data_IF_946211394249
#
_entry.id   IF_946211394249
#
_cell.length_a   1.000
_cell.length_b   1.000
_cell.length_c   1.000
_cell.angle_alpha   90.00
_cell.angle_beta   90.00
_cell.angle_gamma   90.00
#
_symmetry.space_group_name_H-M   'P 1'
#
loop_
_entity.id
_entity.type
_entity.pdbx_description
1 polymer ?
#
# COMPACT_ATOMS: atom_id res chain seq x y z
N UNK A 1 9.29 16.71 14.87
CA UNK A 1 8.70 15.58 14.09
C UNK A 1 9.77 14.92 13.48
N UNK A 2 9.98 13.39 13.59
CA UNK A 2 11.03 12.68 12.74
C UNK A 2 10.46 12.61 11.72
N UNK A 3 11.36 12.86 10.46
CA UNK A 3 11.44 12.81 9.17
C UNK A 3 11.16 11.28 8.47
N UNK A 4 10.16 11.08 7.85
CA UNK A 4 9.53 10.11 7.20
C UNK A 4 9.67 9.89 5.98
N UNK A 5 9.54 8.73 5.62
CA UNK A 5 9.45 8.39 3.91
C UNK A 5 8.08 7.34 3.93
N UNK A 6 7.82 7.70 3.03
CA UNK A 6 5.83 7.19 2.53
C UNK A 6 6.39 6.33 0.84
N UNK A 7 6.55 5.17 0.91
CA UNK A 7 6.36 4.83 -0.41
C UNK A 7 5.32 3.81 -0.75
N UNK A 8 4.76 4.51 -2.24
CA UNK A 8 3.60 4.33 -3.05
C UNK A 8 3.88 3.17 -3.92
N UNK A 9 3.71 1.73 -3.46
CA UNK A 9 4.12 0.73 -4.92
C UNK A 9 2.14 0.84 -5.17
N UNK A 10 2.42 0.56 -6.80
CA UNK A 10 1.03 0.72 -7.34
C UNK A 10 1.47 -0.39 -8.77
N UNK A 11 0.19 -0.97 -8.99
CA UNK A 11 0.31 -1.08 -10.49
C UNK A 11 -1.49 -0.55 -11.10
N UNK A 12 -1.31 0.28 -12.15
CA UNK A 12 -2.52 0.57 -13.11
C UNK A 12 -2.43 0.03 -14.55
N UNK A 13 -3.67 0.07 -15.26
CA UNK A 13 -3.86 0.12 -16.70
C UNK A 13 -4.15 1.12 -17.25
N UNK A 14 -5.23 1.67 -17.07
CA UNK A 14 -5.62 2.78 -17.81
C UNK A 14 -4.70 4.16 -16.89
N UNK A 15 -4.44 4.40 -16.17
CA UNK A 15 -3.86 4.86 -15.43
C UNK A 15 -4.79 5.88 -14.29
N UNK A 16 -5.91 5.33 -13.81
CA UNK A 16 -6.58 5.83 -12.93
C UNK A 16 -6.26 5.27 -11.23
N UNK A 17 -5.42 4.36 -11.37
CA UNK A 17 -4.99 4.08 -9.96
C UNK A 17 -3.56 4.82 -9.77
N UNK A 18 -2.93 5.14 -10.95
CA UNK A 18 -1.96 6.10 -10.54
C UNK A 18 -1.59 7.21 -10.31
N UNK A 19 -3.13 8.08 -10.79
CA UNK A 19 -4.18 9.43 -10.47
C UNK A 19 -4.22 8.92 -9.07
N UNK A 20 -4.84 8.30 -8.26
CA UNK A 20 -4.77 7.97 -6.86
C UNK A 20 -3.89 7.67 -6.07
N UNK A 21 -2.49 7.52 -6.70
CA UNK A 21 -1.35 7.29 -5.99
C UNK A 21 -0.99 8.79 -5.83
N UNK A 22 -1.00 9.36 -7.57
CA UNK A 22 -0.56 10.74 -7.30
C UNK A 22 -1.12 11.68 -6.29
N UNK A 23 -2.42 11.59 -5.83
CA UNK A 23 -3.08 12.22 -4.86
C UNK A 23 -2.95 11.99 -3.35
N UNK A 24 -2.92 10.47 -3.09
CA UNK A 24 -2.31 9.87 -2.04
C UNK A 24 -0.91 10.66 -1.74
N UNK A 25 0.15 10.83 -2.92
CA UNK A 25 1.49 11.59 -2.67
C UNK A 25 1.33 13.33 -2.05
N UNK A 26 0.48 13.59 -2.84
CA UNK A 26 0.11 15.32 -2.37
C UNK A 26 0.04 15.15 -1.22
N UNK A 27 -1.22 14.41 -0.76
CA UNK A 27 -1.48 14.72 0.59
C UNK A 27 -0.66 13.96 1.62
N UNK A 28 0.25 13.26 1.75
CA UNK A 28 1.92 13.09 2.29
C UNK A 28 2.51 14.42 2.68
N UNK A 29 2.57 14.90 1.24
CA UNK A 29 4.10 16.04 1.27
C UNK A 29 3.46 17.16 1.83
N UNK A 30 1.86 17.34 2.22
CA UNK A 30 0.90 18.23 2.75
C UNK A 30 1.58 18.43 4.04
N UNK A 31 2.49 17.29 4.58
CA UNK A 31 3.09 16.83 6.22
C UNK A 31 4.03 16.98 6.29
N UNK A 32 4.75 18.35 6.94
CA UNK A 32 6.41 18.64 7.32
C UNK A 32 6.82 17.26 7.48
N UNK A 33 7.94 17.31 7.17
CA UNK A 33 8.38 16.41 6.80
C UNK A 33 8.69 14.73 6.86
N UNK A 34 7.31 14.74 5.61
CA UNK A 34 7.15 13.82 5.75
C UNK A 34 7.37 13.87 3.36
N UNK A 35 8.05 12.71 3.49
CA UNK A 35 8.29 12.74 1.97
C UNK A 35 7.29 11.04 1.16
N UNK A 36 6.97 11.15 0.21
CA UNK A 36 6.61 10.30 -1.11
C UNK A 36 7.40 9.90 -1.97
N UNK A 37 7.43 8.72 -1.96
CA UNK A 37 8.22 8.11 -3.41
C UNK A 37 6.82 7.47 -4.03
N UNK A 38 6.73 7.20 -5.45
CA UNK A 38 5.70 6.28 -6.07
C UNK A 38 6.86 5.42 -6.79
N UNK A 39 5.75 4.02 -7.12
CA UNK A 39 6.76 3.01 -7.60
C UNK A 39 5.55 2.63 -8.46
N UNK A 40 5.87 2.29 -9.36
CA UNK A 40 5.17 1.82 -10.39
C UNK A 40 5.07 0.39 -11.04
N UNK A 41 4.57 -0.68 -10.58
CA UNK A 41 4.86 -2.48 -10.93
C UNK A 41 4.51 -2.65 -12.00
N UNK A 42 5.18 -2.27 -13.24
CA UNK A 42 4.95 -2.87 -14.75
C UNK A 42 5.37 -4.03 -15.07
N UNK A 43 4.87 -4.44 -16.32
CA UNK A 43 5.07 -5.48 -17.02
C UNK A 43 6.46 -5.81 -17.40
N UNK A 44 7.36 -4.56 -17.50
CA UNK A 44 8.74 -4.27 -17.83
C UNK A 44 9.82 -5.35 -16.90
N UNK A 45 9.34 -5.11 -15.47
CA UNK A 45 9.83 -6.06 -14.43
C UNK A 45 9.92 -7.78 -14.72
N UNK A 46 8.80 -8.05 -15.55
CA UNK A 46 8.71 -9.43 -15.88
C UNK A 46 9.69 -10.21 -15.99
N UNK A 47 10.35 -11.17 -15.78
CA UNK A 47 11.48 -11.85 -16.16
C UNK A 47 11.19 -13.08 -17.25
N UNK A 48 11.67 -13.70 -18.00
CA UNK A 48 11.47 -14.90 -18.84
C UNK A 48 11.17 -16.37 -17.96
N UNK A 49 11.29 -16.24 -16.51
CA UNK A 49 10.69 -17.36 -15.61
C UNK A 49 9.34 -17.22 -15.69
N UNK A 50 9.02 -15.85 -15.61
CA UNK A 50 7.94 -15.34 -15.41
C UNK A 50 7.37 -14.33 -13.78
N UNK A 51 8.46 -14.80 -13.27
CA UNK A 51 8.87 -13.50 -12.42
C UNK A 51 8.74 -11.76 -12.42
N UNK A 52 7.95 -11.37 -11.25
CA UNK A 52 8.73 -10.20 -11.25
C UNK A 52 9.63 -9.57 -10.39
N UNK A 53 10.75 -8.84 -11.14
CA UNK A 53 12.10 -8.65 -10.35
C UNK A 53 12.28 -6.83 -10.42
N UNK A 54 12.45 -6.33 -9.83
CA UNK A 54 13.45 -4.63 -9.34
C UNK A 54 13.71 -4.94 -8.42
N UNK A 55 14.99 -4.73 -7.92
CA UNK A 55 15.40 -5.16 -7.05
C UNK A 55 15.83 -3.65 -6.48
N UNK A 56 15.91 -2.44 -7.01
CA UNK A 56 16.10 -1.09 -6.73
C UNK A 56 14.49 -0.45 -5.79
N UNK A 57 13.34 -0.71 -6.43
CA UNK A 57 12.35 -1.02 -5.90
C UNK A 57 12.45 -1.36 -4.72
N UNK A 58 12.12 -2.96 -4.62
CA UNK A 58 12.36 -3.58 -3.08
C UNK A 58 13.40 -3.21 -2.33
N UNK A 59 14.48 -2.53 -2.07
CA UNK A 59 15.56 -1.72 -1.51
C UNK A 59 14.65 0.04 -1.19
N UNK A 60 14.38 -0.21 -2.19
CA UNK A 60 13.66 1.52 -1.74
C UNK A 60 12.37 1.62 -0.71
N UNK A 61 11.59 0.49 -1.06
CA UNK A 61 10.76 0.14 -0.15
C UNK A 61 10.78 -0.58 1.46
N UNK A 62 11.92 -1.51 1.36
CA UNK A 62 12.89 -1.61 2.45
C UNK A 62 13.13 -0.26 3.34
N UNK A 63 13.61 0.57 2.85
CA UNK A 63 13.81 1.78 3.38
C UNK A 63 13.03 2.96 3.81
N UNK A 64 12.18 2.64 3.12
CA UNK A 64 10.59 3.67 3.69
C UNK A 64 10.58 3.08 5.14
N UNK A 65 9.61 4.15 6.00
CA UNK A 65 9.33 4.07 7.22
C UNK A 65 7.31 3.74 6.64
N UNK A 66 6.86 3.70 6.00
CA UNK A 66 5.89 2.98 5.24
C UNK A 66 5.78 3.06 4.13
N UNK A 67 4.55 1.92 3.51
CA UNK A 67 4.46 1.23 2.65
C UNK A 67 3.11 1.49 2.36
N UNK A 68 2.49 1.94 0.83
CA UNK A 68 0.81 2.05 0.53
C UNK A 68 0.88 0.90 -0.37
N UNK A 69 0.28 -0.16 -0.49
CA UNK A 69 0.04 -0.53 -1.58
C UNK A 69 -1.15 -0.43 -2.49
N UNK A 70 -1.09 -0.13 -4.30
CA UNK A 70 -2.33 0.58 -4.74
C UNK A 70 -2.68 -0.87 -6.11
N UNK A 71 -3.54 -1.05 -5.97
CA UNK A 71 -3.86 -2.13 -7.77
C UNK A 71 -5.53 -1.51 -7.90
N UNK A 72 -5.45 -1.38 -9.43
CA UNK A 72 -7.50 -1.33 -9.42
C UNK A 72 -7.78 -3.16 -9.35
N UNK A 73 -9.23 -2.79 -8.84
CA UNK A 73 -9.63 -3.90 -8.75
C UNK A 73 -10.24 -4.99 -10.08
N UNK A 74 -9.96 -5.81 -10.58
CA UNK A 74 -9.51 -6.89 -12.19
C UNK A 74 -10.61 -8.05 -11.89
N UNK A 75 -11.41 -8.08 -11.92
CA UNK A 75 -11.70 -9.44 -12.10
C UNK A 75 -11.95 -9.97 -10.56
N UNK A 76 -12.63 -9.07 -9.41
CA UNK A 76 -13.45 -9.26 -8.21
C UNK A 76 -11.78 -9.45 -7.50
N UNK A 77 -10.23 -9.13 -8.02
CA UNK A 77 -9.04 -8.97 -7.48
C UNK A 77 -8.28 -8.18 -7.87
N UNK A 78 -7.10 -8.32 -6.58
CA UNK A 78 -5.56 -7.26 -6.80
C UNK A 78 -5.29 -7.74 -9.03
N UNK A 79 -4.70 -6.97 -8.90
CA UNK A 79 -4.41 -7.17 -10.53
C UNK A 79 -3.00 -7.88 -10.98
N UNK A 80 -2.96 -8.77 -11.78
CA UNK A 80 -1.63 -9.76 -11.89
C UNK A 80 -0.73 -9.23 -11.59
N UNK A 81 -0.67 -8.13 -11.57
CA UNK A 81 1.11 -7.13 -11.58
C UNK A 81 1.41 -6.80 -10.07
N UNK A 82 0.05 -6.99 -9.42
CA UNK A 82 0.73 -6.52 -8.29
C UNK A 82 0.96 -7.99 -7.15
N UNK A 83 -0.03 -9.40 -7.86
CA UNK A 83 0.42 -10.28 -7.04
C UNK A 83 1.59 -10.95 -7.34
N UNK A 84 2.21 -10.52 -8.59
CA UNK A 84 3.70 -11.26 -9.01
C UNK A 84 4.79 -10.07 -8.12
N UNK A 85 4.43 -8.87 -7.79
CA UNK A 85 4.81 -8.04 -6.93
C UNK A 85 4.96 -8.56 -5.75
N UNK A 86 4.00 -9.14 -4.82
CA UNK A 86 3.73 -9.75 -3.68
C UNK A 86 4.77 -11.03 -3.62
N UNK A 87 4.86 -11.97 -4.52
CA UNK A 87 5.87 -13.30 -4.55
C UNK A 87 6.67 -12.69 -4.42
N UNK A 88 7.16 -11.42 -5.14
CA UNK A 88 9.13 -11.09 -5.18
C UNK A 88 9.27 -10.40 -3.76
N UNK A 89 8.55 -10.42 -2.84
CA UNK A 89 8.36 -10.15 -1.28
C UNK A 89 9.03 -11.28 -0.31
N UNK A 90 9.12 -12.31 -0.76
CA UNK A 90 9.19 -13.58 -0.37
C UNK A 90 10.17 -13.83 0.38
N UNK A 91 11.72 -13.07 0.09
CA UNK A 91 12.92 -13.25 0.77
C UNK A 91 12.72 -12.31 1.56
N UNK A 92 11.90 -10.66 1.82
CA UNK A 92 11.73 -10.16 2.45
C UNK A 92 10.95 -10.44 3.61
N UNK A 93 10.12 -11.27 3.08
CA UNK A 93 9.68 -12.01 4.33
C UNK A 93 9.91 -13.12 5.75
N UNK A 94 11.00 -13.77 4.84
CA UNK A 94 11.92 -14.53 5.40
C UNK A 94 12.76 -13.71 6.84
N UNK A 95 13.34 -13.09 6.22
CA UNK A 95 14.03 -12.16 7.49
C UNK A 95 13.27 -10.73 8.03
N UNK A 96 12.13 -10.93 7.87
CA UNK A 96 11.20 -9.92 8.34
C UNK A 96 11.20 -8.36 8.16
N UNK A 97 11.79 -7.90 6.52
CA UNK A 97 12.54 -6.83 6.58
C UNK A 97 11.53 -6.08 6.82
N UNK A 98 10.83 -5.87 6.59
CA UNK A 98 9.61 -5.21 7.04
C UNK A 98 8.40 -4.79 7.99
N UNK A 99 9.23 -5.78 8.84
CA UNK A 99 8.34 -5.93 10.19
C UNK A 99 8.05 -4.80 10.75
N UNK A 100 7.13 -4.42 11.15
CA UNK A 100 6.34 -2.95 12.09
C UNK A 100 6.38 -1.75 11.28
N UNK A 101 7.04 -2.05 10.11
CA UNK A 101 6.34 -0.57 8.63
C UNK A 101 4.83 -0.25 9.21
N UNK A 102 4.40 0.36 8.78
CA UNK A 102 2.94 1.15 8.20
C UNK A 102 2.76 0.81 6.97
N UNK A 103 1.47 0.31 6.95
CA UNK A 103 0.93 -0.47 5.82
C UNK A 103 -0.19 0.29 5.69
N UNK A 104 -0.86 0.44 4.35
CA UNK A 104 -1.79 0.28 3.94
C UNK A 104 -2.43 0.38 2.65
N UNK A 105 -3.81 0.46 2.16
CA UNK A 105 -3.76 0.05 0.84
C UNK A 105 -5.17 0.98 0.18
N UNK A 106 -5.16 0.89 -1.48
CA UNK A 106 -5.86 1.67 -2.17
C UNK A 106 -6.31 1.02 -3.38
N UNK A 107 -7.00 1.19 -4.07
CA UNK A 107 -8.40 0.30 -5.21
C UNK A 107 -8.82 1.18 -6.12
N UNK A 108 -9.03 1.01 -6.98
CA UNK A 108 -9.96 1.87 -8.05
C UNK A 108 -10.51 0.78 -9.31
N UNK A 109 -11.85 0.81 -9.46
CA UNK A 109 -12.42 0.07 -10.43
C UNK A 109 -13.83 1.12 -11.17
N UNK A 110 -13.92 0.37 -12.08
CA UNK A 110 -15.31 0.92 -12.75
C UNK A 110 -16.65 0.94 -11.94
N UNK A 111 -17.05 -0.05 -11.30
CA UNK A 111 -18.13 -0.29 -10.72
C UNK A 111 -18.10 0.45 -9.29
N UNK A 112 -19.13 0.51 -8.71
CA UNK A 112 -19.46 1.49 -7.70
C UNK A 112 -18.70 0.49 -6.28
N UNK A 113 -19.58 -0.88 -6.13
CA UNK A 113 -19.05 -2.19 -5.41
C UNK A 113 -17.80 -2.48 -5.57
N UNK A 114 -17.98 -3.60 -7.32
CA UNK A 114 -16.81 -4.04 -8.03
C UNK A 114 -16.01 -5.04 -7.21
N UNK A 115 -16.67 -4.83 -6.36
CA UNK A 115 -16.17 -6.18 -5.06
C UNK A 115 -14.20 -5.36 -4.72
N UNK A 116 -14.38 -4.86 -4.49
CA UNK A 116 -13.12 -3.55 -3.96
C UNK A 116 -12.58 -3.98 -2.82
N UNK A 117 -13.46 -4.51 -1.64
CA UNK A 117 -13.33 -5.00 -0.59
C UNK A 117 -12.38 -6.21 -0.97
N UNK A 118 -12.43 -6.99 -1.69
CA UNK A 118 -11.59 -8.10 -1.51
C UNK A 118 -10.25 -7.58 -1.82
N UNK A 119 -10.40 -6.93 -2.99
CA UNK A 119 -8.32 -6.55 -3.37
C UNK A 119 -7.81 -5.61 -1.89
N UNK A 120 -8.45 -4.62 -1.26
CA UNK A 120 -7.95 -4.45 0.03
C UNK A 120 -8.07 -5.43 0.74
N UNK A 121 -8.78 -6.75 1.11
CA UNK A 121 -8.36 -7.68 1.94
C UNK A 121 -6.93 -8.43 1.42
N UNK A 122 -7.18 -8.65 0.34
CA UNK A 122 -5.52 -9.43 -0.44
C UNK A 122 -4.54 -8.78 0.26
N UNK A 123 -4.60 -7.40 0.14
CA UNK A 123 -3.39 -6.00 0.51
C UNK A 123 -3.35 -6.26 2.26
N UNK A 124 -3.92 -6.04 2.99
CA UNK A 124 -4.35 -6.42 4.17
C UNK A 124 -3.93 -7.24 4.87
N UNK A 125 -3.99 -8.71 4.43
CA UNK A 125 -3.54 -10.21 4.84
C UNK A 125 -1.98 -10.00 4.46
N UNK A 126 -1.38 -9.74 3.27
CA UNK A 126 -0.20 -9.92 2.80
C UNK A 126 0.92 -8.64 3.57
N UNK A 127 -0.17 -7.24 3.91
CA UNK A 127 0.85 -6.54 4.45
C UNK A 127 0.64 -7.22 6.08
N UNK A 128 -0.07 -7.94 7.01
CA UNK A 128 -0.01 -8.41 8.22
C UNK A 128 0.86 -9.69 7.97
N UNK A 129 0.93 -10.37 7.07
CA UNK A 129 2.26 -11.73 6.98
C UNK A 129 3.19 -11.23 7.04
N UNK A 130 3.40 -9.80 5.96
CA UNK A 130 4.86 -9.06 6.17
C UNK A 130 5.04 -8.70 7.77
N UNK A 131 4.28 -8.92 8.72
CA UNK A 131 4.33 -8.20 10.31
C UNK A 131 4.14 -6.97 10.30
N UNK A 132 3.15 -6.18 9.54
CA UNK A 132 3.16 -4.70 9.39
C UNK A 132 1.96 -4.24 9.40
N UNK A 133 1.68 -3.02 10.33
CA UNK A 133 1.21 -2.21 10.97
C UNK A 133 -0.22 -1.88 9.65
N UNK A 134 -1.27 -2.55 10.04
CA UNK A 134 -2.45 -1.95 8.90
C UNK A 134 -3.15 -0.69 9.38
N UNK A 135 -3.17 0.52 8.50
CA UNK A 135 -3.99 1.81 8.46
C UNK A 135 -4.90 1.74 7.74
N UNK A 136 -6.30 2.19 7.94
CA UNK A 136 -7.25 2.09 7.42
C UNK A 136 -7.70 3.57 7.02
N UNK A 137 -8.75 4.07 6.22
CA UNK A 137 -8.80 5.12 5.88
C UNK A 137 -8.98 6.52 6.76
N UNK A 138 -9.98 6.20 7.65
CA UNK A 138 -9.96 7.11 9.11
C UNK A 138 -11.44 8.11 9.01
N UNK A 139 -11.79 8.59 7.17
CA UNK A 139 -13.13 9.34 7.32
C UNK A 139 -14.22 8.76 7.53
N UNK A 140 -15.13 9.12 7.86
CA UNK A 140 -16.63 8.75 7.66
C UNK A 140 -17.38 8.89 6.00
N UNK A 141 -18.19 8.01 6.08
CA UNK A 141 -18.66 7.84 4.51
C UNK A 141 -19.54 9.53 4.46
N UNK A 142 -19.02 9.75 2.99
CA UNK A 142 -19.98 11.30 2.81
C UNK A 142 -21.17 10.47 1.91
N UNK A 143 -21.39 9.54 1.49
CA UNK A 143 -22.00 9.18 0.79
C UNK A 143 -23.46 8.84 1.41
N UNK A 144 -23.55 9.26 2.51
CA UNK A 144 -24.27 8.43 3.55
C UNK A 144 -26.00 9.68 3.91
N UNK A 145 -26.00 10.73 2.89
CA UNK A 145 -26.76 11.96 2.87
C UNK A 145 -27.44 11.68 1.51
N UNK A 146 -29.39 12.15 1.68
CA UNK A 146 -30.18 12.03 0.43
C UNK A 146 -29.31 12.93 -0.53
N UNK A 147 -28.58 14.07 -0.23
CA UNK A 147 -27.69 15.37 -0.99
C UNK A 147 -26.34 14.91 -1.12
N UNK A 148 -25.57 13.60 -1.03
CA UNK A 148 -24.78 13.30 -1.54
C UNK A 148 -24.41 13.33 -3.02
N UNK A 149 -23.01 13.64 -3.42
CA UNK A 149 -22.79 13.50 -4.28
C UNK A 149 -21.49 12.87 -4.33
N UNK A 150 -20.81 11.81 -5.59
CA UNK A 150 -19.62 11.62 -5.87
C UNK A 150 -18.25 12.41 -5.88
N UNK A 151 -18.53 14.13 -5.36
CA UNK A 151 -17.45 14.72 -4.70
C UNK A 151 -17.48 14.85 -3.12
N UNK A 152 -18.22 14.53 -2.39
CA UNK A 152 -18.32 13.86 -1.11
C UNK A 152 -17.32 12.93 -1.10
N UNK A 153 -16.20 13.43 0.59
CA UNK A 153 -14.83 12.51 0.54
C UNK A 153 -15.68 11.05 1.51
N UNK A 154 -14.93 10.61 1.23
CA UNK A 154 -15.14 8.62 1.03
C UNK A 154 -16.95 8.56 0.75
N UNK A 155 -17.14 8.79 -0.22
CA UNK A 155 -19.09 9.10 -0.80
C UNK A 155 -18.98 7.81 -1.22
N UNK A 156 -17.54 6.56 -1.26
CA UNK A 156 -17.96 4.96 -1.37
C UNK A 156 -18.08 4.22 -0.28
N UNK A 157 -17.81 4.94 0.93
CA UNK A 157 -17.74 4.60 2.35
C UNK A 157 -17.10 3.15 2.77
N UNK A 158 -15.87 3.34 2.78
CA UNK A 158 -14.68 2.43 2.71
C UNK A 158 -14.28 2.63 4.01
N UNK A 159 -13.41 2.00 4.62
CA UNK A 159 -12.82 1.71 5.93
C UNK A 159 -11.46 1.12 5.99
N UNK A 160 -11.92 -0.12 5.31
CA UNK A 160 -9.95 -0.53 5.33
C UNK A 160 -9.36 -0.53 4.95
N UNK A 161 -9.38 0.32 3.66
CA UNK A 161 -8.66 0.88 2.82
C UNK A 161 -9.03 1.97 1.97
N UNK A 162 -8.40 2.55 1.02
CA UNK A 162 -9.45 3.84 0.00
C UNK A 162 -9.93 3.23 -1.21
N UNK A 163 -11.28 3.29 -0.77
CA UNK A 163 -12.08 2.84 -2.54
C UNK A 163 -11.82 4.09 -3.37
N UNK A 164 -11.98 3.61 -4.46
CA UNK A 164 -12.32 4.98 -5.67
C UNK A 164 -13.04 4.67 -6.93
N UNK A 165 -13.79 5.16 -7.72
CA UNK A 165 -14.61 5.12 -9.02
C UNK A 165 -14.14 5.61 -10.20
N UNK A 166 -13.70 4.85 -11.09
CA UNK A 166 -13.79 5.70 -12.71
C UNK A 166 -14.03 5.16 -13.64
N UNK A 167 -15.39 5.59 -13.94
CA UNK A 167 -16.70 5.07 -14.82
C UNK A 167 -16.03 4.22 -16.36
N UNK A 168 -16.56 3.39 -16.63
CA UNK A 168 -15.46 2.97 -18.40
C UNK A 168 -15.65 4.00 -19.22
N UNK A 169 -14.81 3.94 -19.75
CA UNK A 169 -14.45 5.03 -20.76
C UNK A 169 -13.87 6.24 -20.27
N UNK A 170 -13.85 6.67 -19.32
CA UNK A 170 -13.34 7.88 -18.49
C UNK A 170 -11.86 7.72 -18.58
N UNK A 171 -11.21 8.78 -19.31
CA UNK A 171 -9.59 9.38 -19.13
C UNK A 171 -9.31 9.76 -17.80
N UNK A 172 -8.63 9.44 -17.38
CA UNK A 172 -7.66 9.51 -16.27
C UNK A 172 -7.69 10.82 -15.62
N UNK A 173 -7.74 12.00 -16.49
CA UNK A 173 -7.47 13.54 -16.27
C UNK A 173 -9.15 13.98 -15.83
N UNK A 174 -9.77 13.08 -16.38
CA UNK A 174 -11.28 13.05 -15.38
C UNK A 174 -12.12 12.41 -14.56
N UNK A 175 -11.54 10.99 -14.28
CA UNK A 175 -11.47 10.29 -13.53
C UNK A 175 -10.37 9.38 -12.29
N UNK A 176 -10.59 9.74 -11.25
CA UNK A 176 -11.77 9.60 -10.56
C UNK A 176 -11.98 10.95 -10.12
N UNK A 177 -13.45 10.86 -9.58
CA UNK A 177 -13.91 11.72 -8.99
C UNK A 177 -12.94 12.68 -8.17
N UNK A 178 -13.66 14.02 -7.96
CA UNK A 178 -13.16 15.45 -7.16
C UNK A 178 -12.95 14.96 -5.35
N UNK A 179 -14.33 13.84 -5.12
CA UNK A 179 -14.11 14.07 -3.72
C UNK A 179 -13.29 12.61 -3.64
N UNK A 180 -13.24 11.41 -4.31
CA UNK A 180 -12.01 10.31 -4.60
C UNK A 180 -10.45 10.77 -4.74
N UNK A 181 -10.31 11.80 -4.98
CA UNK A 181 -9.36 12.82 -5.19
C UNK A 181 -8.85 13.18 -3.67
N UNK A 182 -9.75 14.26 -3.37
CA UNK A 182 -10.09 14.78 -2.04
C UNK A 182 -9.59 13.66 -0.90
N UNK A 183 -10.07 12.62 -1.04
CA UNK A 183 -10.08 11.55 -0.36
C UNK A 183 -8.64 10.52 -0.08
N UNK A 184 -8.54 10.76 -1.52
CA UNK A 184 -7.00 9.96 -1.51
C UNK A 184 -5.94 11.39 -0.71
N UNK A 185 -5.88 12.65 -0.95
CA UNK A 185 -4.84 13.41 0.14
C UNK A 185 -5.18 13.48 1.21
N UNK A 186 -6.40 13.32 1.59
CA UNK A 186 -6.68 12.93 3.23
C UNK A 186 -5.85 11.93 3.93
N UNK A 187 -5.78 10.83 2.58
CA UNK A 187 -5.97 9.69 3.51
C UNK A 187 -4.28 9.09 3.33
N UNK A 188 -3.21 9.93 2.49
CA UNK A 188 -1.97 10.39 2.26
C UNK A 188 -1.56 11.08 3.60
N UNK A 189 -2.48 12.13 4.27
CA UNK A 189 -2.12 13.05 5.64
C UNK A 189 -2.12 11.96 6.12
N UNK A 190 -3.39 11.31 6.30
CA UNK A 190 -3.38 10.18 7.43
C UNK A 190 -2.15 9.25 7.78
N UNK A 191 -1.83 8.60 6.34
CA UNK A 191 -0.78 7.63 6.97
C UNK A 191 0.69 8.73 7.03
N UNK A 192 0.80 9.97 6.70
CA UNK A 192 2.31 10.14 7.09
C UNK A 192 2.08 11.18 8.39
N UNK A 193 1.05 11.13 9.14
CA UNK A 193 0.83 11.53 10.72
C UNK A 193 0.92 10.16 11.52
N UNK A 194 0.39 9.08 10.75
CA UNK A 194 0.62 8.08 11.27
C UNK A 194 2.10 7.28 11.65
N UNK A 195 2.25 7.39 10.49
CA UNK A 195 3.87 6.60 10.91
C UNK A 195 4.28 7.88 11.42
N UNK A 196 4.44 9.12 11.34
CA UNK A 196 5.31 9.75 12.25
C UNK A 196 5.01 9.57 13.71
N UNK A 197 3.61 9.42 14.36
CA UNK A 197 3.38 9.03 15.48
C UNK A 197 4.47 7.59 15.99
N UNK A 198 4.19 6.60 14.93
CA UNK A 198 4.46 5.38 15.17
C UNK A 198 5.79 5.07 15.08
N UNK A 199 6.59 6.12 15.00
CA UNK A 199 8.38 6.41 14.59
C UNK A 199 8.89 7.01 15.95
N UNK A 200 8.23 7.94 16.24
CA UNK A 200 8.17 8.94 17.52
C UNK A 200 8.13 8.20 18.30
N UNK A 201 7.05 7.14 19.21
CA UNK A 201 6.81 5.83 19.83
C UNK A 201 8.18 5.15 19.84
N UNK A 202 8.64 4.63 18.54
CA UNK A 202 9.55 3.20 18.52
C UNK A 202 11.19 3.94 19.05
N UNK A 203 11.25 5.22 18.95
CA UNK A 203 12.48 5.96 19.95
C UNK A 203 12.49 6.02 21.46
N UNK A 204 10.85 5.85 21.70
CA UNK A 204 10.96 6.32 22.98
C UNK A 204 11.01 5.14 23.77
N UNK A 205 10.64 3.88 23.57
CA UNK A 205 10.86 2.43 23.93
C UNK A 205 11.11 1.73 22.92
N UNK A 206 12.50 1.67 22.45
CA UNK A 206 13.29 0.84 22.20
C UNK A 206 13.23 -0.60 22.36
N UNK A 207 12.43 -1.66 21.11
CA UNK A 207 12.35 -2.67 21.46
C UNK A 207 13.64 -3.61 22.10
N UNK A 208 13.24 -4.36 22.95
CA UNK A 208 14.46 -5.36 23.83
C UNK A 208 15.12 -6.18 22.67
N UNK A 209 16.35 -5.53 22.21
CA UNK A 209 17.01 -6.43 21.12
C UNK A 209 17.34 -7.67 21.89
N UNK A 210 16.38 -8.82 21.43
CA UNK A 210 17.47 -9.96 21.31
C UNK A 210 18.66 -9.83 20.32
N UNK A 211 19.22 -10.58 21.42
CA UNK A 211 21.03 -10.41 21.32
C UNK A 211 20.57 -10.92 19.49
N UNK A 212 21.57 -9.82 19.05
CA UNK A 212 21.79 -10.48 17.01
C UNK A 212 22.39 -11.14 16.45
N UNK A 213 22.90 -11.96 17.15
CA UNK A 213 23.03 -13.84 17.46
C UNK A 213 21.74 -14.83 17.45
N UNK A 214 21.30 -14.48 18.02
CA UNK A 214 20.01 -15.38 18.49
C UNK A 214 19.08 -15.15 17.25
N UNK A 215 18.97 -13.97 17.12
CA UNK A 215 17.99 -13.83 15.94
C UNK A 215 18.65 -14.24 14.66
N UNK A 216 20.21 -13.96 14.10
CA UNK A 216 20.56 -14.94 13.21
C UNK A 216 20.76 -16.22 13.07
N UNK A 217 20.64 -16.60 13.97
CA UNK A 217 21.06 -18.34 13.98
C UNK A 217 19.11 -18.74 13.71
N UNK A 218 18.27 -18.16 14.62
CA UNK A 218 16.80 -19.01 13.93
C UNK A 218 16.60 -18.56 12.55
N UNK A 219 16.83 -17.46 12.19
CA UNK A 219 16.68 -16.42 10.75
C UNK A 219 17.10 -17.72 9.67
N UNK A 220 18.59 -18.14 10.07
CA UNK A 220 18.98 -19.06 9.46
C UNK A 220 18.76 -20.80 9.04
N UNK A 221 18.18 -21.21 10.20
CA UNK A 221 17.28 -22.40 10.40
C UNK A 221 15.96 -22.29 9.93
N UNK A 222 15.57 -21.03 9.95
CA UNK A 222 14.00 -21.30 9.25
C UNK A 222 14.45 -20.92 7.82
N UNK A 223 15.11 -20.42 7.42
CA UNK A 223 15.30 -20.30 6.11
C UNK A 223 15.98 -21.19 5.18
N UNK A 224 16.87 -22.78 6.09
CA UNK A 224 17.25 -23.31 5.44
C UNK A 224 16.10 -24.70 5.13
N UNK A 225 14.71 -24.37 6.28
CA UNK A 225 13.97 -25.17 6.59
C UNK A 225 12.85 -24.83 5.45
N UNK A 226 12.87 -23.33 5.28
CA UNK A 226 11.80 -23.19 3.68
C UNK A 226 12.64 -23.58 2.25
N UNK A 227 13.92 -23.28 2.55
CA UNK A 227 14.19 -23.84 1.11
C UNK A 227 14.19 -25.20 0.61
N UNK A 228 13.88 -25.68 1.43
CA UNK A 228 14.03 -27.46 1.51
C UNK A 228 11.93 -28.00 0.86
N UNK A 229 10.94 -26.87 0.95
CA UNK A 229 9.95 -27.40 0.39
C UNK A 229 9.84 -26.91 -0.72
N UNK A 230 10.64 -25.81 -1.52
CA UNK A 230 10.48 -25.38 -3.14
C UNK A 230 11.47 -26.40 -4.06
N UNK A 231 11.86 -27.39 -3.61
CA UNK A 231 12.18 -28.92 -4.13
C UNK A 231 11.01 -30.23 -4.18
#
# INVERSE_FOLDING_TARGET
MSDVTIAIVYSTGRGHTRTVAEHIARGVVEVGGAKACLFEVTSAGIGVDGRWDDGQTMQALSDADAIIFGSPTLMGSMSGLMKLFFEQAFETWLVQGWKDKIAAGFTNSASRSGDKLDTLVQMAVFATQMGMVWVGVGDLPGGNRPDSTSNDVNHLGSWLGLMSQSPAGADAEHAPSAGDRLTAERFGRRIARSTQRWMARADAFPARRRSEAESARRDREGLEAWRSFDD
#
